data_IF_750739338993
#
_entry.id   IF_750739338993
#
_cell.length_a   1.000
_cell.length_b   1.000
_cell.length_c   1.000
_cell.angle_alpha   90.00
_cell.angle_beta   90.00
_cell.angle_gamma   90.00
#
_symmetry.space_group_name_H-M   'P 1'
#
loop_
_entity.id
_entity.type
_entity.pdbx_description
1 polymer ?
#
# COMPACT_ATOMS: atom_id res chain seq x y z
N UNK A 1 7.84 -13.87 -26.74
CA UNK A 1 8.29 -15.46 -25.37
C UNK A 1 9.26 -15.16 -24.50
N UNK A 2 8.94 -14.94 -23.21
CA UNK A 2 10.38 -14.50 -22.53
C UNK A 2 10.63 -16.09 -21.75
N UNK A 3 11.50 -17.08 -22.28
CA UNK A 3 11.87 -18.21 -21.35
C UNK A 3 12.18 -17.89 -20.12
N UNK A 4 11.57 -18.56 -18.95
CA UNK A 4 12.30 -18.77 -17.79
C UNK A 4 13.19 -19.43 -17.49
N UNK A 5 13.41 -19.77 -16.52
CA UNK A 5 12.54 -18.75 -15.29
C UNK A 5 13.31 -17.54 -14.97
N UNK A 6 12.51 -16.86 -14.39
CA UNK A 6 12.81 -15.40 -14.15
C UNK A 6 12.05 -14.50 -12.75
N UNK A 7 12.67 -13.64 -12.16
CA UNK A 7 11.93 -13.08 -11.47
C UNK A 7 11.53 -12.11 -11.86
N UNK A 8 9.69 -11.48 -11.87
CA UNK A 8 9.39 -10.44 -12.40
C UNK A 8 8.83 -9.49 -11.13
N UNK A 9 9.18 -7.91 -11.48
CA UNK A 9 8.87 -6.87 -10.84
C UNK A 9 7.92 -6.62 -11.16
N UNK A 10 6.59 -5.82 -10.67
CA UNK A 10 5.79 -4.98 -10.96
C UNK A 10 5.42 -3.89 -10.10
N UNK A 11 5.23 -2.48 -10.63
CA UNK A 11 4.43 -1.61 -9.40
C UNK A 11 2.65 -2.10 -9.13
N UNK A 12 2.61 -1.48 -8.06
CA UNK A 12 1.43 -2.15 -7.32
C UNK A 12 0.24 -1.05 -7.17
N UNK A 13 -0.42 -1.00 -8.22
CA UNK A 13 -1.79 -0.03 -8.25
C UNK A 13 -3.07 -0.53 -7.99
N UNK A 14 -3.37 -1.57 -7.62
CA UNK A 14 -4.74 -2.04 -7.96
C UNK A 14 -4.98 -3.40 -7.25
N UNK A 15 -6.11 -3.88 -6.91
CA UNK A 15 -6.00 -4.81 -6.45
C UNK A 15 -5.94 -6.48 -7.41
N UNK A 16 -6.40 -6.02 -8.78
CA UNK A 16 -6.55 -6.78 -9.68
C UNK A 16 -4.82 -6.57 -10.51
N UNK A 17 -3.83 -6.10 -10.19
CA UNK A 17 -2.61 -6.42 -10.39
C UNK A 17 -1.80 -7.86 -10.73
N UNK A 18 -2.26 -9.03 -9.71
CA UNK A 18 -1.81 -10.24 -10.26
C UNK A 18 -2.51 -10.66 -11.37
N UNK A 19 -3.45 -10.15 -11.79
CA UNK A 19 -4.29 -10.88 -12.99
C UNK A 19 -4.00 -10.07 -13.95
N UNK A 20 -3.67 -9.10 -14.01
CA UNK A 20 -3.46 -7.94 -15.27
C UNK A 20 -2.09 -8.82 -16.27
N UNK A 21 -1.10 -8.82 -14.70
CA UNK A 21 0.34 -9.25 -14.94
C UNK A 21 0.54 -10.85 -15.71
N UNK A 22 -0.08 -11.62 -14.89
CA UNK A 22 -0.18 -13.21 -15.27
C UNK A 22 -1.23 -13.15 -16.71
N UNK A 23 -2.10 -12.14 -17.07
CA UNK A 23 -2.63 -12.30 -18.49
C UNK A 23 -1.31 -11.90 -19.49
N UNK A 24 -0.76 -11.32 -19.02
CA UNK A 24 0.41 -10.32 -20.16
C UNK A 24 1.69 -11.28 -20.01
N UNK A 25 1.63 -12.08 -19.13
CA UNK A 25 2.57 -13.05 -19.37
C UNK A 25 2.07 -14.50 -19.83
N UNK A 26 1.31 -14.88 -19.62
CA UNK A 26 0.31 -16.06 -20.52
C UNK A 26 1.37 -17.49 -19.88
N UNK A 27 1.88 -17.35 -19.28
CA UNK A 27 2.05 -18.80 -18.51
C UNK A 27 2.07 -18.74 -17.26
N UNK A 28 2.27 -20.12 -16.58
CA UNK A 28 1.88 -19.72 -14.95
C UNK A 28 3.43 -19.07 -14.09
N UNK A 29 2.98 -18.18 -13.19
CA UNK A 29 3.88 -17.37 -12.44
C UNK A 29 3.35 -17.33 -10.83
N UNK A 30 4.26 -17.98 -9.71
CA UNK A 30 4.42 -17.80 -8.70
C UNK A 30 4.28 -16.51 -8.00
N UNK A 31 2.81 -15.80 -7.58
CA UNK A 31 3.50 -14.36 -6.94
C UNK A 31 3.38 -14.28 -5.73
N UNK A 32 4.23 -13.29 -4.64
CA UNK A 32 4.31 -12.98 -3.42
C UNK A 32 3.08 -12.32 -2.94
N UNK A 33 2.04 -13.23 -1.90
CA UNK A 33 1.41 -12.89 -1.37
C UNK A 33 1.06 -12.76 0.04
N UNK A 34 0.26 -10.84 0.44
CA UNK A 34 0.41 -11.22 2.18
C UNK A 34 0.04 -12.37 2.97
N UNK A 35 -0.18 -12.77 3.72
CA UNK A 35 -0.55 -13.87 4.54
C UNK A 35 -2.18 -13.58 5.32
N UNK A 36 -2.43 -12.13 4.88
CA UNK A 36 -4.34 -11.92 5.41
C UNK A 36 -4.98 -13.36 3.61
N UNK A 37 -4.23 -13.76 2.59
CA UNK A 37 -5.38 -14.19 2.04
C UNK A 37 -5.61 -15.79 2.36
N UNK A 38 -4.65 -16.34 3.63
CA UNK A 38 -4.85 -17.25 4.48
C UNK A 38 -6.33 -17.47 5.16
N UNK A 39 -7.03 -16.45 5.50
CA UNK A 39 -8.28 -15.73 6.41
C UNK A 39 -9.51 -15.71 5.22
N UNK A 40 -9.38 -16.35 4.02
CA UNK A 40 -10.09 -16.00 3.15
C UNK A 40 -11.46 -16.96 2.94
N UNK A 41 -11.25 -17.92 3.47
CA UNK A 41 -12.60 -19.55 3.67
C UNK A 41 -11.90 -19.98 2.71
N UNK A 42 -13.06 -20.34 1.49
CA UNK A 42 -13.31 -20.90 0.57
C UNK A 42 -12.46 -20.58 -0.60
N UNK A 43 -12.11 -18.96 -0.61
CA UNK A 43 -11.08 -17.94 -1.73
C UNK A 43 -9.54 -18.59 -1.09
N UNK A 44 -9.54 -18.28 0.18
CA UNK A 44 -8.23 -19.31 0.75
C UNK A 44 -7.69 -20.53 0.02
N UNK A 45 -8.67 -21.63 0.18
CA UNK A 45 -8.43 -22.96 -0.61
C UNK A 45 -8.32 -22.74 -1.86
N UNK A 46 -8.91 -21.92 -2.77
CA UNK A 46 -8.78 -21.95 -4.29
C UNK A 46 -7.37 -21.04 -4.51
N UNK A 47 -7.02 -19.78 -3.95
CA UNK A 47 -5.61 -19.36 -4.21
C UNK A 47 -4.16 -20.47 -3.77
N UNK A 48 -5.10 -21.13 -2.81
CA UNK A 48 -3.73 -21.93 -2.74
C UNK A 48 -3.57 -23.54 -3.01
N UNK A 49 -4.64 -23.92 -3.62
CA UNK A 49 -4.76 -24.80 -4.71
C UNK A 49 -4.21 -24.79 -6.11
N UNK A 50 -4.52 -23.56 -6.76
CA UNK A 50 -4.55 -23.58 -8.36
C UNK A 50 -3.56 -22.17 -8.42
N UNK A 51 -3.27 -21.22 -7.52
CA UNK A 51 -1.71 -20.34 -7.66
C UNK A 51 -0.97 -20.36 -6.62
N UNK A 52 -0.61 -21.28 -5.27
CA UNK A 52 0.21 -21.44 -4.89
C UNK A 52 1.18 -20.16 -4.73
N UNK A 53 0.51 -19.34 -3.54
CA UNK A 53 1.34 -17.70 -3.95
C UNK A 53 2.41 -18.33 -2.83
N UNK A 54 3.40 -17.66 -2.85
CA UNK A 54 4.39 -17.37 -1.82
C UNK A 54 3.97 -16.72 -0.65
N UNK A 55 3.67 -17.17 0.42
CA UNK A 55 3.08 -16.08 1.39
C UNK A 55 4.56 -15.46 2.12
N UNK A 56 3.75 -13.88 2.47
CA UNK A 56 4.73 -13.01 2.92
C UNK A 56 4.11 -12.38 4.15
N UNK A 57 5.09 -12.31 5.71
CA UNK A 57 4.30 -11.87 6.95
C UNK A 57 4.40 -10.35 6.39
N UNK A 58 2.91 -9.48 6.45
CA UNK A 58 3.29 -8.09 6.21
C UNK A 58 4.01 -7.27 7.28
N UNK A 59 4.79 -6.34 7.65
CA UNK A 59 5.14 -6.15 8.55
C UNK A 59 6.48 -6.40 8.92
N UNK A 60 6.97 -7.63 8.80
CA UNK A 60 7.99 -8.63 9.24
C UNK A 60 9.29 -8.34 8.68
N UNK A 61 10.36 -8.83 9.03
CA UNK A 61 11.25 -9.40 7.75
C UNK A 61 11.14 -10.47 7.09
N UNK A 62 11.02 -10.14 5.60
CA UNK A 62 10.75 -11.06 4.70
C UNK A 62 11.78 -12.11 4.15
N UNK A 63 12.98 -12.72 5.29
CA UNK A 63 13.72 -13.81 5.11
C UNK A 63 13.26 -14.94 4.64
N UNK A 64 12.74 -15.43 5.43
CA UNK A 64 11.52 -16.60 4.77
C UNK A 64 11.20 -16.71 3.23
N UNK A 65 10.56 -15.30 2.88
CA UNK A 65 9.74 -15.41 2.05
C UNK A 65 10.68 -15.12 0.76
N UNK A 66 12.27 -14.35 0.90
CA UNK A 66 13.24 -14.49 -0.35
C UNK A 66 13.55 -16.20 -0.69
N UNK A 67 13.97 -16.87 1.26
CA UNK A 67 14.36 -18.47 0.74
C UNK A 67 13.27 -18.88 -0.10
N UNK A 68 11.82 -18.53 0.25
CA UNK A 68 10.91 -19.09 -0.83
C UNK A 68 10.78 -19.05 -2.32
N UNK A 69 11.25 -18.10 -2.38
CA UNK A 69 11.06 -17.02 -3.92
C UNK A 69 12.49 -17.52 -4.86
N UNK A 70 13.44 -17.75 -3.77
CA UNK A 70 15.22 -18.37 -4.50
C UNK A 70 14.93 -19.91 -5.07
N UNK A 71 13.97 -20.69 -3.70
CA UNK A 71 13.71 -22.01 -3.89
C UNK A 71 12.89 -22.26 -5.19
N UNK A 72 11.91 -21.73 -5.57
CA UNK A 72 10.78 -21.69 -6.55
C UNK A 72 11.61 -21.40 -8.03
N UNK A 73 12.35 -20.23 -7.98
CA UNK A 73 13.58 -20.18 -9.06
C UNK A 73 14.66 -21.17 -9.82
N UNK A 74 14.75 -21.68 -8.18
CA UNK A 74 16.01 -22.75 -8.84
C UNK A 74 14.97 -24.19 -9.71
N UNK A 75 13.90 -24.39 -8.57
CA UNK A 75 12.98 -25.04 -9.48
C UNK A 75 12.80 -24.95 -10.67
N UNK A 76 13.27 -24.20 -11.19
CA UNK A 76 12.69 -23.70 -12.68
C UNK A 76 11.15 -23.00 -12.89
N UNK A 77 10.84 -22.50 -11.60
CA UNK A 77 10.08 -21.51 -11.71
C UNK A 77 9.70 -20.12 -11.98
N UNK A 78 8.66 -19.34 -12.70
CA UNK A 78 9.09 -17.79 -12.64
C UNK A 78 8.28 -17.29 -11.04
N UNK A 79 8.54 -15.99 -10.93
CA UNK A 79 7.93 -15.62 -9.11
C UNK A 79 7.88 -13.94 -9.67
N UNK A 80 7.02 -13.98 -9.09
CA UNK A 80 6.46 -12.16 -9.32
C UNK A 80 6.51 -11.83 -8.24
N UNK A 81 6.59 -10.33 -7.80
CA UNK A 81 6.55 -9.67 -6.67
C UNK A 81 6.15 -8.32 -6.85
N UNK A 82 6.01 -7.69 -6.03
CA UNK A 82 5.41 -6.82 -5.88
C UNK A 82 6.14 -5.34 -5.02
N UNK A 83 7.38 -5.04 -5.64
CA UNK A 83 8.09 -4.68 -4.06
C UNK A 83 7.66 -3.81 -3.59
N UNK A 84 6.98 -2.89 -4.05
CA UNK A 84 6.29 -1.76 -2.97
C UNK A 84 5.59 -2.29 -1.40
N UNK A 85 5.28 -3.38 -1.81
CA UNK A 85 4.46 -4.28 -0.38
C UNK A 85 3.44 -3.83 -0.26
N UNK A 86 2.37 -2.71 -0.72
CA UNK A 86 1.35 -2.08 -0.84
C UNK A 86 1.18 -1.21 -1.84
N UNK A 87 -0.83 -1.42 -2.46
CA UNK A 87 -0.88 -0.17 -3.39
C UNK A 87 -0.50 1.14 -3.51
N UNK A 88 -0.43 1.32 -4.29
CA UNK A 88 0.09 3.45 -4.40
C UNK A 88 -1.81 3.82 -3.19
N UNK A 89 -1.43 4.94 -2.54
CA UNK A 89 -1.73 5.57 -1.71
C UNK A 89 -2.24 6.82 -2.53
N UNK A 90 -1.50 7.18 -2.98
CA UNK A 90 -1.56 9.09 -3.62
C UNK A 90 -1.40 8.87 -5.45
N UNK A 91 -0.85 7.82 -5.69
CA UNK A 91 -0.90 7.72 -7.28
C UNK A 91 0.43 7.72 -7.84
N UNK A 92 1.43 7.72 -6.83
CA UNK A 92 3.00 7.50 -6.89
C UNK A 92 3.42 5.95 -6.71
N UNK A 93 4.32 5.38 -8.11
CA UNK A 93 4.98 4.52 -7.34
C UNK A 93 5.25 4.55 -5.80
N UNK A 94 5.14 3.50 -4.65
CA UNK A 94 5.79 3.55 -3.22
C UNK A 94 7.07 3.53 -3.13
N UNK A 95 7.93 3.47 -2.13
CA UNK A 95 8.67 3.31 -1.75
C UNK A 95 9.22 1.75 -1.75
N UNK A 96 10.37 1.54 -2.10
CA UNK A 96 10.84 -0.21 -2.44
C UNK A 96 11.54 -0.70 -1.75
N UNK A 97 11.60 -1.71 -1.02
CA UNK A 97 12.97 -2.40 0.04
C UNK A 97 14.07 -2.26 -1.04
N UNK A 98 15.29 -1.64 -0.27
CA UNK A 98 16.54 -1.71 -0.63
C UNK A 98 17.35 -3.13 -1.08
N UNK A 99 16.38 -4.09 -0.13
CA UNK A 99 16.90 -5.32 0.24
C UNK A 99 16.84 -6.16 -1.38
N UNK A 100 15.53 -5.65 -2.05
CA UNK A 100 15.23 -6.11 -3.57
C UNK A 100 16.05 -6.67 -4.59
N UNK A 101 17.37 -5.47 -4.79
CA UNK A 101 18.42 -5.47 -5.77
C UNK A 101 19.33 -6.63 -5.25
N UNK A 102 19.42 -6.88 -3.96
CA UNK A 102 20.42 -7.80 -3.59
C UNK A 102 19.38 -9.36 -3.88
N UNK A 103 18.27 -9.32 -3.77
CA UNK A 103 17.35 -10.63 -4.24
C UNK A 103 17.39 -10.61 -5.32
N UNK A 104 17.50 -9.78 -6.32
CA UNK A 104 17.15 -9.91 -7.75
C UNK A 104 18.71 -10.31 -8.54
N UNK A 105 19.98 -10.32 -7.57
CA UNK A 105 21.20 -10.46 -8.06
C UNK A 105 21.57 -12.42 -7.33
N UNK A 106 20.88 -12.59 -6.26
CA UNK A 106 20.60 -13.67 -5.90
C UNK A 106 20.04 -14.88 -6.36
N UNK A 107 19.46 -14.22 -7.02
CA UNK A 107 18.15 -14.88 -7.94
C UNK A 107 18.50 -15.98 -9.04
N UNK A 108 19.62 -15.49 -9.52
CA UNK A 108 20.79 -16.04 -10.91
C UNK A 108 19.69 -16.31 -11.95
N UNK A 109 18.74 -15.86 -11.56
CA UNK A 109 17.64 -15.74 -13.11
C UNK A 109 18.09 -14.41 -13.53
N UNK A 110 17.06 -14.09 -15.12
CA UNK A 110 16.36 -13.08 -15.66
C UNK A 110 15.72 -12.33 -14.15
N UNK A 111 16.13 -10.77 -14.61
CA UNK A 111 15.29 -10.19 -14.31
C UNK A 111 13.92 -9.43 -14.75
N UNK A 112 12.87 -9.50 -14.88
CA UNK A 112 11.88 -8.65 -15.74
C UNK A 112 11.24 -7.69 -14.80
N UNK A 113 10.98 -6.42 -15.71
CA UNK A 113 10.03 -4.99 -15.23
C UNK A 113 9.15 -4.90 -15.85
N UNK A 114 7.96 -4.82 -15.00
CA UNK A 114 6.84 -4.67 -15.55
C UNK A 114 6.36 -3.64 -15.02
N UNK A 115 5.14 -2.65 -15.91
CA UNK A 115 4.56 -1.34 -15.41
C UNK A 115 3.00 -1.55 -15.74
N UNK A 116 2.36 -1.21 -14.84
CA UNK A 116 0.98 -1.23 -15.32
C UNK A 116 0.26 0.58 -15.18
N UNK A 117 -0.02 0.64 -15.72
CA UNK A 117 -0.61 2.52 -15.80
C UNK A 117 -1.69 2.28 -15.78
N UNK A 118 -2.53 3.55 -14.95
CA UNK A 118 -3.98 3.38 -14.88
C UNK A 118 -4.29 2.18 -13.87
N UNK A 119 -3.84 1.82 -13.81
CA UNK A 119 -4.41 1.16 -12.04
C UNK A 119 -4.82 2.07 -10.74
N UNK A 120 -3.96 2.99 -10.52
CA UNK A 120 -4.52 3.84 -9.78
C UNK A 120 -5.74 4.38 -10.24
N UNK A 121 -6.07 5.21 -10.87
CA UNK A 121 -6.81 5.94 -11.25
C UNK A 121 -8.22 5.13 -11.27
N UNK A 122 -8.14 3.67 -11.90
CA UNK A 122 -9.04 2.52 -12.04
C UNK A 122 -9.56 1.89 -10.34
N UNK A 123 -8.76 1.69 -9.86
CA UNK A 123 -9.27 1.48 -8.13
C UNK A 123 -8.41 2.13 -7.02
N UNK A 124 -8.69 3.56 -6.84
CA UNK A 124 -8.29 4.54 -5.98
C UNK A 124 -8.21 3.82 -4.39
N UNK A 125 -7.24 4.17 -3.76
CA UNK A 125 -7.46 3.27 -2.29
C UNK A 125 -8.32 3.26 -1.13
N UNK A 126 -8.98 4.31 -2.04
CA UNK A 126 -10.72 4.33 -1.02
C UNK A 126 -11.28 3.82 -1.32
N UNK A 127 -11.16 3.36 -2.89
CA UNK A 127 -12.63 3.38 -3.58
C UNK A 127 -13.02 1.81 -3.28
N UNK A 128 -14.10 1.54 -2.84
CA UNK A 128 -14.79 0.06 -2.79
C UNK A 128 -14.85 -0.52 -4.22
N UNK A 129 -15.08 0.18 -5.36
CA UNK A 129 -15.79 0.25 -6.34
C UNK A 129 -14.20 0.19 -7.71
N UNK A 130 -14.48 -0.60 -8.91
CA UNK A 130 -13.68 -0.50 -10.11
C UNK A 130 -14.45 0.84 -11.17
N UNK A 131 -13.53 1.69 -11.54
CA UNK A 131 -13.85 2.46 -12.35
C UNK A 131 -13.47 1.73 -13.87
N UNK A 132 -14.09 2.11 -14.92
CA UNK A 132 -14.44 1.79 -16.18
C UNK A 132 -13.09 2.44 -16.33
N UNK A 133 -12.11 2.33 -16.69
CA UNK A 133 -11.11 3.13 -17.39
C UNK A 133 -9.94 2.32 -18.55
N UNK A 134 -8.73 2.73 -19.06
CA UNK A 134 -7.73 1.88 -19.80
C UNK A 134 -6.49 1.88 -18.42
N UNK A 135 -6.55 0.40 -18.77
CA UNK A 135 -5.29 -0.19 -18.04
C UNK A 135 -4.33 -0.45 -18.92
N UNK A 136 -3.06 -0.32 -19.04
CA UNK A 136 -1.93 -0.64 -19.56
C UNK A 136 -1.24 -1.38 -19.22
N UNK A 137 -0.61 -2.34 -19.65
CA UNK A 137 0.52 -3.65 -19.23
C UNK A 137 1.52 -3.39 -19.59
N UNK A 138 2.84 -3.19 -19.22
CA UNK A 138 4.24 -2.73 -20.24
C UNK A 138 5.17 -3.28 -20.12
N UNK A 139 6.04 -4.46 -20.65
CA UNK A 139 7.33 -4.87 -20.36
C UNK A 139 8.34 -3.77 -20.49
N UNK A 140 8.89 -3.20 -19.36
CA UNK A 140 9.77 -2.21 -19.35
C UNK A 140 11.55 -2.56 -19.57
N UNK A 141 12.12 -3.05 -19.06
CA UNK A 141 13.37 -4.12 -19.58
C UNK A 141 13.21 -5.42 -19.05
N UNK A 142 14.30 -6.65 -19.63
CA UNK A 142 14.76 -7.64 -19.38
C UNK A 142 16.17 -7.55 -19.19
N UNK A 143 16.99 -8.07 -18.08
CA UNK A 143 17.92 -8.13 -17.34
C UNK A 143 18.65 -9.30 -17.40
N UNK A 144 19.17 -9.66 -17.87
CA UNK A 144 20.25 -11.13 -17.72
C UNK A 144 21.01 -11.24 -16.81
N UNK A 145 20.85 -12.83 -15.97
CA UNK A 145 21.69 -12.70 -14.82
C UNK A 145 22.89 -12.56 -14.97
N UNK A 146 23.33 -12.40 -16.49
CA UNK A 146 25.19 -12.55 -16.24
C UNK A 146 25.47 -10.50 -16.02
N UNK A 147 24.22 -9.81 -16.54
CA UNK A 147 24.34 -8.06 -16.44
C UNK A 147 24.08 -7.87 -15.07
N UNK A 148 23.61 -8.55 -14.45
CA UNK A 148 22.53 -8.36 -12.86
C UNK A 148 24.34 -8.65 -12.11
N UNK A 149 25.12 -9.92 -12.00
CA UNK A 149 25.94 -10.09 -11.52
C UNK A 149 27.36 -8.99 -11.91
N UNK A 150 27.13 -8.64 -13.05
CA UNK A 150 27.99 -7.16 -13.36
C UNK A 150 27.80 -5.99 -12.37
N UNK A 151 26.14 -5.71 -11.90
CA UNK A 151 25.91 -4.53 -11.11
C UNK A 151 26.19 -4.57 -10.04
N UNK A 152 26.07 -3.68 -9.06
CA UNK A 152 25.84 -3.33 -7.64
C UNK A 152 25.00 -3.27 -7.18
N UNK A 153 24.59 -4.04 -6.13
CA UNK A 153 23.25 -4.21 -5.16
C UNK A 153 22.10 -2.94 -5.49
N UNK A 154 22.57 -1.51 -4.90
CA UNK A 154 22.52 -0.27 -5.62
C UNK A 154 22.17 -0.10 -6.57
N UNK A 155 22.99 -0.24 -7.74
CA UNK A 155 22.62 -0.09 -9.35
C UNK A 155 20.93 -0.90 -9.56
N UNK A 156 21.23 -2.21 -8.91
CA UNK A 156 20.27 -2.97 -9.22
C UNK A 156 18.58 -2.13 -8.83
N UNK A 157 18.83 -2.01 -7.44
CA UNK A 157 17.80 -1.17 -7.10
C UNK A 157 17.57 0.23 -7.58
N UNK A 158 18.73 0.68 -8.10
CA UNK A 158 18.33 2.09 -8.70
C UNK A 158 17.18 1.74 -10.40
N UNK A 159 18.23 0.60 -11.07
CA UNK A 159 16.98 0.41 -12.50
C UNK A 159 16.16 -0.01 -11.99
N UNK A 160 15.36 -0.76 -11.09
CA UNK A 160 14.33 -1.39 -10.35
C UNK A 160 13.21 -0.07 -10.08
N UNK A 161 13.59 0.73 -9.42
CA UNK A 161 12.81 2.21 -8.83
C UNK A 161 12.85 2.69 -10.37
N UNK A 162 13.62 3.34 -11.50
CA UNK A 162 13.44 3.60 -12.42
C UNK A 162 12.31 3.18 -13.56
N UNK A 163 12.83 1.57 -13.91
CA UNK A 163 11.72 0.93 -14.44
C UNK A 163 10.12 0.82 -14.21
N UNK A 164 9.96 0.82 -12.42
CA UNK A 164 8.50 0.49 -12.04
C UNK A 164 8.21 2.20 -11.50
N UNK A 165 8.70 3.24 -11.99
CA UNK A 165 8.05 4.01 -11.41
C UNK A 165 7.05 4.61 -12.10
N UNK A 166 5.72 4.99 -11.62
CA UNK A 166 4.53 5.37 -12.52
C UNK A 166 4.03 6.99 -11.50
N UNK A 167 3.79 7.61 -12.39
CA UNK A 167 2.90 9.02 -11.92
C UNK A 167 1.71 8.67 -12.58
N UNK A 168 0.25 8.50 -11.90
CA UNK A 168 -0.87 8.23 -12.52
C UNK A 168 -1.48 9.62 -12.78
N UNK A 169 -1.19 10.88 -12.20
CA UNK A 169 -1.00 12.15 -12.52
C UNK A 169 -0.90 12.92 -13.54
N UNK A 170 1.03 11.98 -13.45
CA UNK A 170 1.56 12.35 -15.03
C UNK A 170 1.09 11.77 -16.41
N UNK A 171 0.70 10.94 -15.93
CA UNK A 171 0.01 9.89 -16.72
C UNK A 171 -1.40 10.96 -17.24
N UNK A 172 -1.74 10.82 -16.68
CA UNK A 172 -3.13 11.44 -16.58
C UNK A 172 -3.13 12.79 -17.06
N UNK A 173 -2.05 13.49 -16.78
CA UNK A 173 -2.28 15.21 -17.73
C UNK A 173 -1.40 14.92 -19.23
N UNK A 174 -0.80 13.73 -19.19
CA UNK A 174 -0.55 13.46 -20.99
C UNK A 174 -1.76 13.03 -21.67
N UNK A 175 -2.37 11.91 -21.05
CA UNK A 175 -3.27 11.43 -21.87
C UNK A 175 -4.93 11.01 -21.68
N UNK A 176 -5.11 12.30 -20.91
CA UNK A 176 -6.74 12.43 -20.39
C UNK A 176 -7.50 11.24 -20.27
N UNK A 177 -7.61 10.43 -19.78
CA UNK A 177 -7.79 9.30 -19.92
C UNK A 177 -9.59 9.16 -18.74
N UNK A 178 -10.72 9.20 -19.51
CA UNK A 178 -11.60 8.77 -18.08
C UNK A 178 -11.75 7.69 -17.50
N UNK A 179 -12.41 7.46 -16.39
CA UNK A 179 -11.83 6.69 -14.98
C UNK A 179 -13.22 6.75 -14.59
N UNK A 180 -14.88 6.15 -15.44
CA UNK A 180 -16.15 6.31 -15.06
C UNK A 180 -16.68 5.25 -14.04
N UNK A 181 -16.90 6.39 -13.04
CA UNK A 181 -17.76 5.24 -11.86
C UNK A 181 -18.84 5.78 -10.94
N UNK A 182 -19.43 5.62 -10.02
CA UNK A 182 -20.20 6.65 -9.18
C UNK A 182 -19.16 6.51 -7.99
N UNK A 183 -19.78 7.74 -7.43
CA UNK A 183 -19.80 7.72 -6.11
C UNK A 183 -18.07 7.78 -6.22
N UNK A 184 -17.31 8.61 -6.28
CA UNK A 184 -16.01 8.63 -7.34
C UNK A 184 -14.72 9.30 -5.79
N UNK A 185 -15.56 10.48 -5.08
CA UNK A 185 -14.90 10.57 -3.39
C UNK A 185 -15.36 9.92 -2.47
N UNK A 186 -16.01 8.92 -2.33
CA UNK A 186 -17.00 8.03 -1.50
C UNK A 186 -15.72 7.44 -0.41
N UNK A 187 -15.48 7.47 0.77
CA UNK A 187 -14.17 6.97 1.40
C UNK A 187 -12.98 7.56 1.65
N UNK A 188 -12.81 8.90 0.31
CA UNK A 188 -11.61 9.78 0.39
C UNK A 188 -10.98 9.84 1.39
N UNK A 189 -11.90 10.28 3.02
CA UNK A 189 -11.20 10.57 4.23
C UNK A 189 -10.64 9.04 4.91
N UNK A 190 -10.53 7.75 4.05
CA UNK A 190 -9.71 6.82 4.37
C UNK A 190 -8.20 7.25 4.11
N UNK A 191 -7.80 8.01 3.04
CA UNK A 191 -6.93 8.16 2.71
C UNK A 191 -6.24 9.73 2.95
N UNK A 192 -7.35 10.66 2.68
CA UNK A 192 -6.88 11.64 3.22
C UNK A 192 -7.24 12.35 4.54
N UNK A 193 -6.30 12.55 5.68
CA UNK A 193 -6.99 12.74 6.82
C UNK A 193 -6.71 14.72 7.14
N UNK A 194 -5.75 14.95 6.74
CA UNK A 194 -5.51 16.52 6.59
C UNK A 194 -6.64 17.78 5.57
N UNK A 195 -7.15 18.67 6.32
CA UNK A 195 -8.10 19.75 5.11
C UNK A 195 -7.25 20.29 4.48
N UNK A 196 -7.10 20.50 3.48
CA UNK A 196 -6.34 21.30 2.97
C UNK A 196 -6.63 23.11 2.74
N UNK A 197 -7.68 23.44 3.73
CA UNK A 197 -7.95 24.87 3.97
C UNK A 197 -7.66 25.09 4.90
N UNK A 198 -7.82 24.33 6.52
CA UNK A 198 -7.84 24.44 7.92
C UNK A 198 -6.82 23.86 8.24
N UNK A 199 -6.03 22.82 7.45
CA UNK A 199 -5.03 22.20 8.13
C UNK A 199 -5.39 21.30 9.26
N UNK A 200 -6.77 21.13 9.75
CA UNK A 200 -7.03 19.83 11.15
C UNK A 200 -7.12 18.40 10.47
N UNK A 201 -6.31 17.86 11.48
CA UNK A 201 -6.63 16.44 11.16
C UNK A 201 -7.75 16.07 11.46
N UNK A 202 -8.91 15.07 10.59
CA UNK A 202 -10.13 14.90 10.97
C UNK A 202 -10.85 15.66 10.56
N UNK A 203 -11.89 15.87 10.49
CA UNK A 203 -13.32 16.46 10.06
C UNK A 203 -13.35 16.57 8.28
N UNK A 204 -12.40 15.86 7.81
CA UNK A 204 -13.30 15.47 6.26
C UNK A 204 -14.29 14.24 6.20
N UNK A 205 -14.77 14.67 5.39
CA UNK A 205 -16.35 13.62 4.67
C UNK A 205 -16.40 14.00 3.05
N UNK A 206 -16.77 12.59 2.61
CA UNK A 206 -17.27 12.45 1.13
C UNK A 206 -18.53 11.97 1.57
N UNK A 207 -19.00 12.19 -0.12
CA UNK A 207 -20.71 11.87 0.02
C UNK A 207 -20.51 11.93 -1.91
N UNK A 208 -20.88 11.03 -2.58
CA UNK A 208 -21.20 10.88 -3.93
C UNK A 208 -19.61 11.32 -4.61
N UNK A 209 -18.98 12.25 -5.25
CA UNK A 209 -18.18 12.81 -5.89
C UNK A 209 -17.59 14.04 -5.17
N UNK A 210 -18.78 14.29 -3.90
CA UNK A 210 -18.15 15.55 -2.91
C UNK A 210 -17.21 14.91 -1.96
N UNK A 211 -16.08 15.93 -2.15
CA UNK A 211 -15.22 15.80 -0.32
C UNK A 211 -15.06 16.88 0.20
N UNK A 212 -15.40 17.13 1.40
CA UNK A 212 -15.44 18.35 1.95
C UNK A 212 -15.16 17.86 3.31
N UNK A 213 -14.78 19.41 4.24
CA UNK A 213 -14.47 19.38 5.62
C UNK A 213 -15.45 20.71 6.47
N UNK A 214 -15.69 20.45 7.75
CA UNK A 214 -16.50 20.49 8.62
C UNK A 214 -15.99 22.53 8.46
N UNK A 215 -15.23 23.17 8.55
CA UNK A 215 -14.92 24.03 8.33
C UNK A 215 -15.28 25.09 6.73
N UNK A 216 -16.42 24.10 6.13
CA UNK A 216 -16.62 24.56 5.02
C UNK A 216 -15.81 24.30 3.60
N UNK A 217 -14.66 24.08 3.86
CA UNK A 217 -13.85 23.49 2.37
C UNK A 217 -14.88 22.37 2.06
N UNK A 218 -14.97 22.09 0.33
CA UNK A 218 -15.54 21.57 -0.32
C UNK A 218 -14.85 21.25 -1.82
N UNK A 219 -15.36 20.26 -2.18
CA UNK A 219 -14.73 20.09 -4.04
C UNK A 219 -15.28 18.68 -4.22
N UNK A 220 -15.56 18.40 -5.48
CA UNK A 220 -15.57 17.61 -6.52
C UNK A 220 -14.58 16.84 -7.20
N UNK A 221 -14.92 15.97 -6.80
CA UNK A 221 -13.66 14.57 -7.28
C UNK A 221 -14.52 14.32 -8.86
N UNK A 222 -13.23 14.43 -9.92
CA UNK A 222 -14.05 13.92 -11.23
C UNK A 222 -13.42 12.79 -11.88
N UNK A 223 -13.72 12.25 -12.82
CA UNK A 223 -13.59 11.05 -13.94
C UNK A 223 -12.11 11.34 -14.37
N UNK A 224 -11.15 11.89 -14.13
CA UNK A 224 -10.13 12.33 -14.23
C UNK A 224 -9.19 12.33 -12.96
N UNK A 225 -9.46 12.08 -12.01
CA UNK A 225 -9.05 11.78 -10.91
C UNK A 225 -8.45 13.14 -10.15
N UNK A 226 -9.07 14.37 -10.50
CA UNK A 226 -9.02 15.49 -9.83
C UNK A 226 -9.86 16.26 -9.13
N UNK A 227 -9.93 16.61 -7.89
CA UNK A 227 -10.24 17.61 -7.39
C UNK A 227 -10.51 19.01 -7.29
N UNK A 228 -11.52 19.55 -7.75
CA UNK A 228 -12.02 21.20 -7.75
C UNK A 228 -13.08 21.59 -6.74
N UNK A 229 -12.28 22.55 -5.91
CA UNK A 229 -12.63 23.31 -5.01
C UNK A 229 -13.94 24.42 -5.35
N UNK A 230 -14.63 24.97 -4.69
CA UNK A 230 -15.60 26.08 -5.18
C UNK A 230 -15.03 27.56 -5.70
N UNK A 231 -13.66 27.62 -5.06
CA UNK A 231 -12.70 28.52 -6.37
C UNK A 231 -12.64 28.22 -7.47
N UNK A 232 -12.57 26.95 -7.77
CA UNK A 232 -12.05 26.12 -9.18
C UNK A 232 -10.58 26.04 -8.94
N UNK A 233 -9.77 25.78 -7.65
CA UNK A 233 -8.28 25.16 -7.61
C UNK A 233 -8.53 24.30 -7.78
N UNK A 234 -7.57 23.20 -8.31
CA UNK A 234 -7.17 21.46 -8.59
C UNK A 234 -6.86 21.36 -7.62
N UNK A 235 -6.77 19.75 -7.40
CA UNK A 235 -5.79 19.15 -6.36
C UNK A 235 -5.83 17.84 -7.04
N UNK A 236 -4.71 17.29 -7.20
CA UNK A 236 -4.40 15.81 -6.95
C UNK A 236 -4.20 15.57 -5.55
N UNK A 237 -4.19 13.51 -6.08
CA UNK A 237 -4.11 13.18 -4.33
C UNK A 237 -2.90 13.04 -4.07
N UNK A 238 -1.80 13.36 -4.75
CA UNK A 238 -0.22 13.20 -4.76
C UNK A 238 -0.21 14.35 -3.92
N UNK A 239 -0.93 15.59 -4.30
CA UNK A 239 -0.74 17.30 -3.37
C UNK A 239 -1.05 16.99 -2.51
N UNK A 240 -2.04 16.53 -2.05
CA UNK A 240 -3.03 16.27 -0.36
C UNK A 240 -2.40 15.40 0.56
N UNK A 241 -2.19 14.58 -0.50
CA UNK A 241 -1.08 13.36 0.46
C UNK A 241 0.43 14.19 1.28
N UNK A 242 1.24 15.25 0.11
CA UNK A 242 2.33 15.58 0.48
C UNK A 242 2.03 16.68 1.38
N UNK A 243 0.72 17.35 1.36
CA UNK A 243 0.72 18.48 2.46
C UNK A 243 -0.14 17.39 3.55
N UNK A 244 -0.80 16.74 3.85
CA UNK A 244 -1.03 16.28 5.06
C UNK A 244 0.11 15.31 5.86
N UNK A 245 0.96 15.16 5.04
CA UNK A 245 2.25 14.47 5.56
C UNK A 245 3.07 15.67 6.22
N UNK A 246 3.24 17.25 5.90
CA UNK A 246 4.05 18.33 6.37
C UNK A 246 3.16 18.57 7.36
N UNK A 247 1.67 18.43 7.48
CA UNK A 247 0.61 18.83 8.51
C UNK A 247 0.85 18.15 9.82
N UNK A 248 0.75 16.56 9.51
CA UNK A 248 1.58 15.85 10.45
C UNK A 248 2.51 16.26 11.43
N UNK A 249 3.41 16.01 10.04
CA UNK A 249 5.28 16.60 10.54
C UNK A 249 5.53 17.82 11.60
N UNK A 250 4.75 18.86 11.08
CA UNK A 250 4.74 19.59 12.23
C UNK A 250 3.79 19.54 13.24
N UNK A 251 2.66 19.15 13.39
CA UNK A 251 2.15 18.84 14.78
C UNK A 251 3.22 17.87 15.33
N UNK A 252 3.63 16.84 14.69
CA UNK A 252 4.63 15.85 15.47
C UNK A 252 5.62 16.97 16.20
N UNK A 253 6.00 17.99 15.73
CA UNK A 253 7.38 18.41 16.03
C UNK A 253 7.25 19.54 16.99
N UNK A 254 5.88 19.95 17.24
CA UNK A 254 5.25 20.78 18.19
C UNK A 254 4.56 20.46 19.57
N UNK A 255 4.02 19.16 19.41
CA UNK A 255 3.39 18.27 20.55
C UNK A 255 4.07 17.86 21.62
N UNK A 256 3.41 18.07 22.99
CA UNK A 256 4.36 17.26 23.74
C UNK A 256 3.78 15.88 23.84
N UNK A 257 4.56 15.36 24.70
CA UNK A 257 4.36 13.74 24.88
C UNK A 257 3.28 12.87 25.19
N UNK A 258 2.33 13.83 26.01
CA UNK A 258 1.28 14.00 26.76
C UNK A 258 0.28 14.20 25.46
N UNK A 259 0.38 15.63 24.74
CA UNK A 259 -0.46 15.56 23.60
C UNK A 259 -1.63 14.76 23.03
N UNK A 260 -2.01 14.82 22.78
CA UNK A 260 -3.47 13.95 22.14
C UNK A 260 -3.18 13.80 20.65
N UNK A 261 -3.07 13.55 19.55
CA UNK A 261 -2.49 13.64 18.24
C UNK A 261 -3.86 13.91 17.28
N UNK A 262 -4.69 12.19 18.13
CA UNK A 262 -5.71 12.34 17.24
C UNK A 262 -6.31 11.16 17.53
N UNK A 263 -7.73 10.56 17.73
CA UNK A 263 -8.54 9.91 18.22
C UNK A 263 -9.46 9.43 17.23
N UNK A 264 -9.57 7.42 16.80
CA UNK A 264 -10.51 7.06 16.34
C UNK A 264 -11.18 6.10 17.19
N UNK A 265 -12.65 5.78 16.95
CA UNK A 265 -13.24 4.04 17.14
C UNK A 265 -12.70 3.66 16.38
N UNK A 266 -12.84 2.22 16.98
CA UNK A 266 -12.10 1.08 16.48
C UNK A 266 -12.18 -0.05 17.12
N UNK A 267 -11.85 -1.26 16.40
CA UNK A 267 -12.08 -2.48 17.14
C UNK A 267 -10.41 -2.79 16.57
N UNK A 268 -9.93 -3.44 17.89
CA UNK A 268 -8.73 -4.20 18.03
C UNK A 268 -9.21 -5.11 18.05
N UNK A 269 -8.03 -6.36 16.91
CA UNK A 269 -8.12 -7.64 17.25
C UNK A 269 -6.62 -8.36 17.36
N UNK A 270 -6.58 -9.15 18.16
CA UNK A 270 -5.35 -10.14 17.98
C UNK A 270 -5.36 -11.44 17.20
N UNK A 271 -3.99 -11.38 16.68
CA UNK A 271 -4.05 -12.78 15.72
C UNK A 271 -2.85 -13.47 16.18
N UNK A 272 -3.05 -14.49 16.35
CA UNK A 272 -2.24 -15.52 16.81
C UNK A 272 -1.35 -16.04 16.01
N UNK A 273 -0.09 -16.69 15.62
CA UNK A 273 0.92 -17.43 14.83
C UNK A 273 0.02 -18.08 13.87
N UNK A 274 -0.83 -18.81 14.30
CA UNK A 274 -1.68 -19.73 13.16
C UNK A 274 -2.68 -19.00 12.37
N UNK A 275 -2.41 -17.50 12.59
CA UNK A 275 -3.24 -16.64 11.68
C UNK A 275 -4.53 -16.60 11.97
N UNK A 276 -4.68 -16.78 12.91
CA UNK A 276 -6.63 -17.00 14.02
C UNK A 276 -7.12 -15.68 14.80
N UNK A 277 -8.22 -15.43 14.91
CA UNK A 277 -8.64 -14.72 15.66
C UNK A 277 -8.69 -15.13 17.09
N UNK A 278 -8.05 -14.76 17.95
CA UNK A 278 -8.20 -14.77 19.55
C UNK A 278 -9.04 -14.22 20.07
N UNK A 279 -9.20 -13.11 20.03
CA UNK A 279 -9.95 -12.03 20.63
C UNK A 279 -10.01 -10.96 19.64
N UNK A 280 -11.10 -10.38 19.81
CA UNK A 280 -11.76 -8.40 19.81
C UNK A 280 -12.40 -7.38 20.65
N UNK A 281 -11.95 -6.49 20.79
CA UNK A 281 -12.52 -5.51 21.54
C UNK A 281 -12.72 -4.28 20.62
N UNK A 282 -13.81 -3.42 21.15
CA UNK A 282 -14.29 -2.33 20.82
C UNK A 282 -13.19 -1.63 21.52
N UNK A 283 -12.84 -0.36 20.59
CA UNK A 283 -11.38 0.57 21.72
C UNK A 283 -11.75 2.27 20.93
N UNK A 284 -11.39 3.02 21.77
CA UNK A 284 -10.75 4.28 21.66
C UNK A 284 -9.71 4.11 21.20
N UNK A 285 -8.96 4.33 19.59
CA UNK A 285 -7.72 4.38 19.34
C UNK A 285 -7.08 5.68 19.28
N UNK A 286 -6.32 5.89 20.10
CA UNK A 286 -5.73 7.28 20.54
C UNK A 286 -4.44 7.15 20.34
N UNK A 287 -3.68 8.63 19.62
CA UNK A 287 -2.56 8.75 19.41
C UNK A 287 -1.76 9.81 19.88
N UNK A 288 -0.63 9.25 20.19
CA UNK A 288 0.51 10.38 20.82
C UNK A 288 1.38 10.46 20.13
N UNK A 289 2.69 10.97 20.81
CA UNK A 289 3.75 11.08 19.95
C UNK A 289 4.81 9.79 19.74
N UNK A 290 4.31 9.01 21.04
CA UNK A 290 5.43 7.97 21.10
C UNK A 290 4.59 6.48 21.37
N UNK A 291 3.44 6.92 21.53
CA UNK A 291 2.48 5.36 21.31
C UNK A 291 1.05 5.63 20.89
N UNK A 292 0.68 4.47 20.98
CA UNK A 292 -0.57 4.81 20.87
C UNK A 292 -1.37 3.89 22.10
N UNK A 293 -2.71 4.46 22.26
CA UNK A 293 -3.75 3.85 23.18
C UNK A 293 -4.80 3.09 22.25
N UNK A 294 -5.30 1.92 23.06
CA UNK A 294 -6.39 0.86 22.24
C UNK A 294 -7.30 0.55 23.49
N UNK A 295 -8.07 1.46 23.98
CA UNK A 295 -8.57 1.25 25.24
C UNK A 295 -7.16 0.35 26.29
N UNK A 296 -7.12 -0.61 27.08
CA UNK A 296 -6.42 -0.62 27.98
C UNK A 296 -5.20 -1.23 27.49
N UNK A 297 -4.76 -1.18 26.32
CA UNK A 297 -3.65 -1.85 25.43
C UNK A 297 -2.76 -0.67 25.46
N UNK A 298 -1.78 -0.61 25.39
CA UNK A 298 -0.28 1.00 24.92
C UNK A 298 0.58 -0.19 23.99
N UNK A 299 0.72 0.69 23.07
CA UNK A 299 1.57 0.20 21.80
C UNK A 299 2.50 1.22 21.77
N UNK A 300 3.91 1.11 22.39
CA UNK A 300 4.63 1.97 22.14
C UNK A 300 5.51 1.64 21.07
N UNK A 301 5.68 2.91 20.24
CA UNK A 301 5.74 2.66 18.93
C UNK A 301 7.58 2.14 17.96
N UNK A 302 8.59 2.31 19.39
CA UNK A 302 9.69 2.38 19.66
C UNK A 302 9.83 0.66 19.71
N UNK A 303 8.75 -0.10 20.23
CA UNK A 303 8.80 -1.47 20.13
C UNK A 303 8.24 -2.26 19.54
N UNK A 304 7.44 -1.64 18.02
CA UNK A 304 7.32 -2.52 16.97
C UNK A 304 8.06 -2.59 16.26
N UNK A 305 8.35 -3.84 16.16
CA UNK A 305 9.20 -4.25 14.69
C UNK A 305 8.84 -3.50 13.40
N UNK A 306 7.27 -3.98 13.13
CA UNK A 306 6.53 -3.00 11.85
C UNK A 306 5.23 -2.56 11.89
N UNK A 307 4.52 -1.62 11.54
CA UNK A 307 3.21 -1.10 11.32
C UNK A 307 2.95 -0.97 9.99
N UNK A 308 2.17 -2.20 8.89
CA UNK A 308 1.28 -1.64 7.84
C UNK A 308 0.09 -1.77 8.20
N UNK A 309 -0.30 -1.54 6.40
CA UNK A 309 -1.77 -1.61 6.30
C UNK A 309 -2.00 -2.48 5.30
N UNK A 310 -3.42 -3.61 6.03
CA UNK A 310 -3.64 -4.19 5.08
C UNK A 310 -5.44 -4.14 4.21
N UNK A 311 -5.86 -4.38 3.31
CA UNK A 311 -6.48 -3.98 2.39
C UNK A 311 -6.74 -2.34 2.28
N UNK A 312 -8.27 -1.65 2.22
CA UNK A 312 -8.20 -0.13 2.36
C UNK A 312 -7.45 0.51 3.77
N UNK A 313 -7.86 0.16 4.86
CA UNK A 313 -7.47 1.01 5.88
C UNK A 313 -7.57 -0.17 7.24
N UNK A 314 -7.45 -1.29 7.02
CA UNK A 314 -6.53 -1.92 8.52
C UNK A 314 -5.27 -1.97 8.90
N UNK A 315 -4.70 -1.42 10.28
CA UNK A 315 -3.62 -0.96 10.77
C UNK A 315 -3.71 -2.41 11.77
N UNK A 316 -1.90 -2.74 11.14
CA UNK A 316 -1.60 -4.10 11.24
C UNK A 316 -0.18 -3.35 12.04
N UNK A 317 0.18 -3.61 13.63
CA UNK A 317 0.86 -4.04 14.79
C UNK A 317 1.61 -5.36 14.33
N UNK A 318 3.12 -5.14 14.18
CA UNK A 318 3.97 -6.38 15.06
C UNK A 318 4.89 -5.84 15.65
N UNK A 319 4.71 -6.40 17.08
CA UNK A 319 5.24 -6.05 18.17
C UNK A 319 6.08 -7.14 19.05
N UNK A 320 7.63 -6.62 18.73
CA UNK A 320 8.76 -7.27 18.59
C UNK A 320 8.77 -8.61 19.66
N UNK A 321 8.02 -8.50 21.07
CA UNK A 321 7.79 -9.34 22.48
C UNK A 321 6.68 -10.40 21.67
N UNK A 322 6.27 -10.50 20.52
CA UNK A 322 4.79 -11.14 20.54
C UNK A 322 4.92 -12.26 19.22
N UNK A 323 4.74 -13.32 19.56
CA UNK A 323 4.70 -14.11 17.96
C UNK A 323 3.41 -13.60 17.46
N UNK A 324 2.57 -13.10 17.56
CA UNK A 324 1.27 -12.47 17.38
C UNK A 324 1.10 -11.46 16.38
N UNK A 325 0.36 -11.03 15.94
CA UNK A 325 0.08 -9.64 15.61
C UNK A 325 -1.06 -8.89 16.29
N UNK A 326 -1.13 -7.14 16.33
CA UNK A 326 -2.62 -6.99 16.33
C UNK A 326 -2.99 -6.03 14.99
N UNK A 327 -4.47 -6.12 14.72
CA UNK A 327 -5.09 -5.69 13.80
C UNK A 327 -6.21 -4.43 14.30
N UNK A 328 -5.90 -3.21 13.72
CA UNK A 328 -7.16 -2.22 14.38
C UNK A 328 -8.19 -2.23 12.89
N UNK A 329 -9.55 -2.08 12.82
CA UNK A 329 -10.04 -2.16 12.27
C UNK A 329 -11.37 -1.04 12.57
N UNK A 330 -12.58 -0.35 11.58
CA UNK A 330 -13.17 0.27 11.88
C UNK A 330 -14.68 0.16 10.88
N UNK A 331 -15.22 0.27 11.39
CA UNK A 331 -16.75 0.05 10.15
C UNK A 331 -17.03 1.35 9.47
N UNK A 332 -16.19 2.03 10.13
CA UNK A 332 -16.45 3.52 9.60
C UNK A 332 -15.44 3.60 8.46
N UNK A 333 -16.71 4.39 7.58
CA UNK A 333 -15.34 4.18 6.03
C UNK A 333 -14.84 5.11 5.77
N UNK A 334 -14.66 6.22 6.52
CA UNK A 334 -13.59 7.34 6.81
C UNK A 334 -12.63 7.16 7.92
N UNK A 335 -12.27 5.65 8.12
CA UNK A 335 -11.12 5.55 9.08
C UNK A 335 -9.99 5.70 8.28
N UNK A 336 -9.11 6.48 8.80
CA UNK A 336 -8.08 6.78 8.45
C UNK A 336 -6.49 5.62 9.18
N UNK A 337 -6.34 4.88 8.52
CA UNK A 337 -5.11 3.76 8.85
C UNK A 337 -3.65 4.59 8.62
N UNK A 338 -3.54 5.39 7.34
CA UNK A 338 -2.43 5.96 7.28
C UNK A 338 -1.82 7.19 8.00
N UNK A 339 -2.67 7.87 8.54
CA UNK A 339 -1.89 8.78 9.31
C UNK A 339 -1.20 8.41 10.80
N UNK A 340 -1.66 6.48 11.28
CA UNK A 340 -0.75 5.96 12.24
C UNK A 340 0.70 5.57 11.65
N UNK A 341 0.12 4.73 10.55
CA UNK A 341 1.43 4.40 9.65
C UNK A 341 2.47 5.50 9.52
N UNK A 342 2.00 6.86 9.03
CA UNK A 342 2.89 8.12 8.79
C UNK A 342 3.54 8.46 10.21
N UNK A 343 2.72 8.42 11.09
CA UNK A 343 3.19 8.48 12.54
C UNK A 343 4.62 8.21 12.59
N UNK A 344 4.12 6.85 12.66
CA UNK A 344 5.13 5.72 12.65
C UNK A 344 6.75 5.87 11.98
N UNK A 345 6.36 6.03 10.64
CA UNK A 345 7.44 6.18 9.61
C UNK A 345 8.13 7.36 10.08
N UNK A 346 7.77 8.89 10.40
CA UNK A 346 7.82 9.82 11.01
C UNK A 346 9.41 9.90 11.91
N UNK A 347 8.68 9.37 12.65
CA UNK A 347 9.71 8.59 14.21
C UNK A 347 10.45 7.50 13.89
N UNK A 348 10.54 6.97 13.00
CA UNK A 348 11.86 5.90 12.35
C UNK A 348 12.86 7.06 11.79
N UNK A 349 12.57 7.80 11.43
CA UNK A 349 12.95 8.94 10.71
C UNK A 349 14.14 9.53 11.24
N UNK A 350 14.20 9.98 12.84
CA UNK A 350 14.47 10.68 13.75
C UNK A 350 15.44 9.44 14.16
#
# INVERSE_FOLDING_TARGET
DIEGPYLLLANHNLELDPVVVGRAVGHQVYFVASEHVLRKGLGTWFLMTFFKPIIHMKGKKGVATVKQMLKTLNDGHSVCIFPEGNRSFNGLTGDMETAIGKVAKKAKAKLITFRVEGGYLSQPRWSVRLRKGKLKGRLINVYTAEQLQGMTDAQINEVIVTDLAEDAYATQKRERIAFKGKDLALGMESTIFACPRCKKIGGLHSKGDRFFCDCGFEAVYDVYGELTDKAGKKYTVTELDELQREVLKKRLDNADDSELLFEDSATLYYINHAHEEEWKKQVSLKAYKGHLECGAETFYLEDMEGVAIYSRSALVLHHKAQDGHFEIKSDNIGFNALKYMYLYQLLKQR
#
